data_IF_143916856690
#
_entry.id   IF_143916856690
#
_cell.length_a   1.000
_cell.length_b   1.000
_cell.length_c   1.000
_cell.angle_alpha   90.00
_cell.angle_beta   90.00
_cell.angle_gamma   90.00
#
_symmetry.space_group_name_H-M   'P 1'
#
loop_
_entity.id
_entity.type
_entity.pdbx_description
1 polymer ?
#
# COMPACT_ATOMS: atom_id res chain seq x y z
N UNK A 1 -3.00 14.91 -18.42
CA UNK A 1 -1.81 13.84 -17.10
C UNK A 1 -2.76 13.02 -17.72
N UNK A 2 -2.04 11.34 -17.73
CA UNK A 2 -2.81 10.44 -18.38
C UNK A 2 -2.54 9.44 -17.01
N UNK A 3 -3.86 8.88 -16.21
CA UNK A 3 -3.80 8.27 -15.80
C UNK A 3 -2.82 7.01 -15.70
N UNK A 4 -2.49 6.27 -14.60
CA UNK A 4 -1.50 5.73 -14.49
C UNK A 4 -1.71 4.34 -14.06
N UNK A 5 -3.12 3.96 -13.92
CA UNK A 5 -3.39 2.35 -13.39
C UNK A 5 -4.05 1.99 -15.14
N UNK A 6 -4.75 2.64 -16.04
CA UNK A 6 -5.34 2.24 -16.65
C UNK A 6 -4.88 2.78 -18.41
N UNK A 7 -3.70 3.56 -18.49
CA UNK A 7 -3.31 4.03 -19.65
C UNK A 7 -3.34 2.83 -20.85
N UNK A 8 -3.98 2.91 -21.74
CA UNK A 8 -4.02 2.17 -22.51
C UNK A 8 -3.20 2.01 -23.55
N UNK A 9 -2.62 1.03 -24.00
CA UNK A 9 -1.74 0.83 -24.98
C UNK A 9 -2.77 1.16 -26.19
N UNK A 10 -2.19 2.62 -26.66
CA UNK A 10 -2.66 2.89 -27.88
C UNK A 10 -1.58 2.27 -28.59
N UNK A 11 -1.86 1.73 -30.04
CA UNK A 11 -0.57 1.01 -30.62
C UNK A 11 0.07 2.07 -30.82
N UNK A 12 0.83 2.34 -30.35
CA UNK A 12 1.92 2.68 -30.50
C UNK A 12 3.12 1.81 -30.81
N UNK A 13 2.89 0.93 -31.70
CA UNK A 13 3.94 -0.68 -32.02
C UNK A 13 5.31 0.39 -31.27
N UNK A 14 5.71 -0.54 -30.51
CA UNK A 14 6.98 -0.40 -30.13
C UNK A 14 6.96 -0.06 -28.65
N UNK A 15 6.60 0.71 -28.00
CA UNK A 15 6.60 0.84 -26.21
C UNK A 15 6.95 -0.55 -25.30
N UNK A 16 8.45 -0.27 -25.72
CA UNK A 16 8.92 -1.45 -24.30
C UNK A 16 8.38 -1.36 -23.33
N UNK A 17 7.78 -2.21 -22.85
CA UNK A 17 7.15 -2.43 -21.40
C UNK A 17 8.66 -2.64 -20.69
N UNK A 18 8.89 -1.78 -19.47
CA UNK A 18 9.94 -2.87 -19.14
C UNK A 18 9.22 -3.47 -17.13
N UNK A 19 9.57 -4.19 -16.86
CA UNK A 19 8.84 -5.03 -15.67
C UNK A 19 10.35 -4.77 -14.61
N UNK A 20 10.44 -4.39 -14.08
CA UNK A 20 11.23 -4.09 -12.54
C UNK A 20 10.99 -4.80 -11.09
N UNK A 21 11.80 -4.97 -10.21
CA UNK A 21 11.94 -5.19 -8.43
C UNK A 21 10.92 -4.23 -8.00
N UNK A 22 10.40 -4.44 -7.12
CA UNK A 22 9.71 -3.21 -5.95
C UNK A 22 10.80 -2.06 -5.93
N UNK A 23 11.96 -2.13 -5.53
CA UNK A 23 12.60 -1.07 -5.12
C UNK A 23 13.03 -0.40 -6.37
N UNK A 24 13.87 -0.91 -6.93
CA UNK A 24 14.13 -0.50 -8.36
C UNK A 24 12.83 0.49 -8.82
N UNK A 25 11.49 -0.19 -9.03
CA UNK A 25 10.35 0.58 -9.42
C UNK A 25 10.04 1.85 -8.45
N UNK A 26 10.28 1.68 -7.42
CA UNK A 26 9.44 3.06 -6.63
C UNK A 26 10.38 3.77 -6.33
N UNK A 27 12.28 3.83 -6.45
CA UNK A 27 13.56 4.38 -6.82
C UNK A 27 13.27 5.61 -7.78
N UNK A 28 12.93 4.72 -8.79
CA UNK A 28 12.50 5.76 -10.08
C UNK A 28 11.09 6.26 -10.12
N UNK A 29 10.43 5.84 -9.21
CA UNK A 29 9.17 6.75 -9.33
C UNK A 29 9.20 7.93 -8.57
N UNK A 30 9.88 7.76 -7.15
CA UNK A 30 9.95 8.66 -6.13
C UNK A 30 9.62 10.32 -6.45
N UNK A 31 10.16 10.88 -7.97
CA UNK A 31 10.80 11.47 -7.87
C UNK A 31 9.15 12.58 -8.37
N UNK A 32 7.99 11.60 -8.69
CA UNK A 32 6.75 11.76 -9.26
C UNK A 32 5.37 11.31 -8.73
N UNK A 33 6.10 10.37 -7.23
CA UNK A 33 5.22 9.77 -6.64
C UNK A 33 3.69 10.07 -6.34
N UNK A 34 3.85 11.58 -5.53
CA UNK A 34 2.78 12.20 -4.95
C UNK A 34 2.28 13.19 -6.09
N UNK A 35 2.80 13.13 -7.42
CA UNK A 35 2.27 14.01 -8.37
C UNK A 35 0.73 12.91 -9.25
N UNK A 36 -0.06 12.15 -8.53
CA UNK A 36 -1.38 11.40 -8.98
C UNK A 36 -2.77 11.55 -8.62
N UNK A 37 -3.02 13.31 -9.24
CA UNK A 37 -4.31 13.53 -9.15
C UNK A 37 -5.71 12.74 -9.30
N UNK A 38 -5.17 11.74 -10.42
CA UNK A 38 -6.56 10.85 -11.25
C UNK A 38 -5.97 9.30 -10.90
N UNK A 39 -5.59 8.87 -9.68
CA UNK A 39 -5.03 7.57 -9.01
C UNK A 39 -6.09 7.09 -8.46
N UNK A 40 -7.20 5.86 -9.35
CA UNK A 40 -8.07 5.53 -8.67
C UNK A 40 -7.87 4.38 -7.40
N UNK A 41 -6.97 4.10 -7.43
CA UNK A 41 -6.58 3.10 -6.56
C UNK A 41 -6.26 4.06 -4.96
N UNK A 42 -5.76 4.96 -5.64
CA UNK A 42 -5.32 5.60 -3.91
C UNK A 42 -6.79 6.57 -3.83
N UNK A 43 -7.73 6.89 -4.61
CA UNK A 43 -9.31 7.12 -4.25
C UNK A 43 -9.89 6.23 -3.54
N UNK A 44 -10.35 5.23 -4.03
CA UNK A 44 -10.79 4.13 -2.96
C UNK A 44 -9.73 3.48 -2.14
N UNK A 45 -8.90 3.89 -1.71
CA UNK A 45 -7.78 3.34 -0.64
C UNK A 45 -8.04 4.10 0.41
N UNK A 46 -7.70 5.30 0.27
CA UNK A 46 -7.11 6.96 1.27
C UNK A 46 -8.79 6.39 2.02
N UNK A 47 -10.23 6.46 1.95
CA UNK A 47 -11.06 6.41 2.62
C UNK A 47 -11.58 4.83 3.31
N UNK A 48 -11.14 4.19 2.65
CA UNK A 48 -11.24 2.87 3.70
C UNK A 48 -9.75 2.93 4.63
N UNK A 49 -8.81 3.36 4.66
CA UNK A 49 -7.43 3.47 5.14
C UNK A 49 -7.78 4.34 6.36
N UNK A 50 -8.39 5.38 6.01
CA UNK A 50 -9.40 6.28 7.44
C UNK A 50 -10.87 5.75 8.15
N UNK A 51 -11.06 4.62 7.20
CA UNK A 51 -12.21 4.03 8.04
C UNK A 51 -11.71 2.41 8.96
N UNK A 52 -10.51 2.04 8.55
CA UNK A 52 -9.99 1.44 9.62
C UNK A 52 -8.66 1.98 10.78
N UNK A 53 -7.98 3.13 10.34
CA UNK A 53 -7.53 4.23 11.22
C UNK A 53 -8.44 4.11 12.48
N UNK A 54 -10.01 4.70 12.19
CA UNK A 54 -10.67 5.02 13.26
C UNK A 54 -11.31 3.54 13.97
N UNK A 55 -10.86 2.48 13.78
CA UNK A 55 -10.93 1.53 14.43
C UNK A 55 -10.19 1.31 15.94
N UNK A 56 -8.65 2.12 15.89
CA UNK A 56 -7.59 2.06 16.49
C UNK A 56 -7.27 3.30 17.35
N UNK A 57 -6.76 3.21 18.11
CA UNK A 57 -6.55 4.08 19.10
C UNK A 57 -4.92 4.31 18.55
N UNK A 58 -4.49 5.48 18.30
CA UNK A 58 -3.27 6.11 17.94
C UNK A 58 -2.45 6.59 19.14
N UNK A 59 -3.49 7.90 19.89
CA UNK A 59 -3.06 8.71 20.96
C UNK A 59 -1.97 7.78 22.31
N UNK A 60 -0.53 7.94 21.93
CA UNK A 60 -0.14 7.32 22.92
C UNK A 60 1.03 6.20 22.43
N UNK A 61 0.14 5.62 21.28
CA UNK A 61 1.12 4.50 20.89
C UNK A 61 2.06 5.14 20.02
N UNK A 62 3.27 3.25 19.88
CA UNK A 62 3.95 3.42 18.86
C UNK A 62 3.57 2.44 17.77
N UNK A 63 3.64 3.40 16.71
CA UNK A 63 2.70 2.94 15.16
C UNK A 63 4.46 2.96 14.32
N UNK A 64 4.14 1.62 13.63
CA UNK A 64 5.03 1.30 12.25
C UNK A 64 4.64 1.23 11.19
N UNK A 65 4.79 1.61 10.07
CA UNK A 65 4.34 1.97 8.93
C UNK A 65 5.44 1.19 7.71
N UNK A 66 4.86 0.09 7.50
CA UNK A 66 5.73 -0.46 6.41
C UNK A 66 5.06 -0.64 5.31
N UNK A 67 6.23 -0.46 4.70
CA UNK A 67 6.60 0.47 2.80
C UNK A 67 5.59 1.74 3.24
N UNK A 68 6.26 2.41 3.96
CA UNK A 68 5.71 3.73 4.48
C UNK A 68 6.11 5.20 2.81
N UNK A 69 6.89 4.93 2.15
CA UNK A 69 6.63 5.26 1.01
C UNK A 69 7.14 7.04 0.84
N UNK A 70 6.23 7.74 0.41
CA UNK A 70 6.62 9.05 0.78
C UNK A 70 5.81 9.64 1.86
N UNK A 71 5.43 8.93 2.93
CA UNK A 71 4.43 9.27 4.25
C UNK A 71 3.28 9.86 3.85
N UNK A 72 2.51 9.11 2.77
CA UNK A 72 1.34 9.57 2.21
C UNK A 72 0.11 10.01 3.01
N UNK A 73 0.40 8.70 4.61
CA UNK A 73 -0.90 8.73 5.34
C UNK A 73 -0.49 9.19 6.84
N UNK A 74 1.00 10.09 6.64
CA UNK A 74 1.26 10.74 8.10
C UNK A 74 0.57 11.54 8.34
N UNK A 75 0.02 12.63 7.91
CA UNK A 75 -0.70 13.41 8.36
C UNK A 75 -1.47 13.32 8.81
N UNK A 76 -2.63 12.19 8.79
CA UNK A 76 -3.80 11.60 9.50
C UNK A 76 -2.88 11.15 10.71
N UNK A 77 -1.87 9.90 10.89
CA UNK A 77 -1.37 9.48 11.51
C UNK A 77 -1.07 10.19 12.67
N UNK A 78 -0.23 11.27 12.32
CA UNK A 78 0.29 12.21 13.20
C UNK A 78 -0.96 13.16 13.97
N UNK A 79 -1.78 13.73 13.26
CA UNK A 79 -3.00 14.29 13.63
C UNK A 79 -3.09 13.86 15.10
N UNK A 80 -2.98 12.40 14.83
CA UNK A 80 -3.69 11.66 16.75
C UNK A 80 -2.47 11.21 17.24
N UNK A 81 -1.78 11.90 17.81
CA UNK A 81 -0.77 12.31 18.90
C UNK A 81 0.24 10.80 19.12
N UNK A 82 0.70 9.72 18.15
CA UNK A 82 1.11 8.85 18.43
C UNK A 82 2.55 9.26 19.36
N UNK A 83 2.52 8.17 20.46
CA UNK A 83 3.89 8.26 21.10
C UNK A 83 5.58 8.01 20.45
N UNK A 84 4.92 7.64 19.13
CA UNK A 84 6.32 7.40 17.94
C UNK A 84 5.72 7.15 16.64
N UNK A 85 6.28 7.30 15.29
CA UNK A 85 5.87 6.67 14.19
C UNK A 85 7.65 6.29 13.44
N UNK A 86 7.51 5.12 13.11
CA UNK A 86 8.71 4.23 12.52
C UNK A 86 8.12 4.33 11.09
N UNK A 87 8.84 5.08 9.77
CA UNK A 87 8.80 4.92 8.91
C UNK A 87 9.94 3.22 8.13
N UNK A 88 9.06 2.06 7.79
CA UNK A 88 10.03 1.45 7.33
C UNK A 88 9.96 1.14 5.42
N UNK A 89 10.92 1.61 4.50
CA UNK A 89 10.53 1.42 3.26
C UNK A 89 12.06 0.93 2.78
N UNK A 90 12.23 -0.17 1.58
CA UNK A 90 13.40 -0.74 1.09
C UNK A 90 13.83 0.23 -0.05
N UNK A 91 13.14 1.44 -0.30
CA UNK A 91 13.58 2.15 -1.46
C UNK A 91 13.91 3.48 -0.51
N UNK A 92 15.16 3.61 -0.92
CA UNK A 92 16.13 4.91 -0.12
C UNK A 92 15.67 6.29 -0.96
N UNK A 93 14.94 6.17 -1.80
CA UNK A 93 14.49 7.26 -2.79
C UNK A 93 13.45 7.50 -2.19
N UNK A 94 12.34 6.78 -1.63
CA UNK A 94 11.41 7.26 -1.11
C UNK A 94 11.56 7.74 0.53
N UNK A 95 12.13 6.68 1.13
CA UNK A 95 12.72 7.65 2.62
C UNK A 95 13.18 9.01 2.33
N UNK A 96 14.07 9.56 1.44
CA UNK A 96 14.53 10.71 0.83
C UNK A 96 13.55 11.43 0.84
N UNK A 97 12.49 11.14 0.27
CA UNK A 97 11.32 12.04 -0.19
C UNK A 97 10.33 12.20 1.34
N UNK A 98 9.89 11.42 1.88
CA UNK A 98 9.70 11.46 3.67
C UNK A 98 10.25 12.39 4.27
N UNK A 99 11.39 12.08 4.50
CA UNK A 99 12.26 13.07 5.38
C UNK A 99 12.85 14.30 5.04
N UNK A 100 12.03 14.71 3.18
CA UNK A 100 12.25 16.10 2.64
C UNK A 100 10.72 17.11 3.57
N UNK A 101 9.79 15.92 3.82
CA UNK A 101 8.45 16.63 4.46
C UNK A 101 8.58 16.54 5.88
N UNK A 102 9.10 15.34 6.76
CA UNK A 102 9.32 14.48 7.90
C UNK A 102 11.18 14.88 8.61
N UNK A 103 11.82 16.16 8.61
CA UNK A 103 13.16 16.02 8.45
C UNK A 103 13.59 15.13 9.55
N UNK A 104 12.64 14.75 10.95
CA UNK A 104 13.05 14.45 12.30
C UNK A 104 12.55 12.86 12.15
N UNK A 105 11.77 12.37 11.02
CA UNK A 105 11.39 11.33 11.05
C UNK A 105 12.49 9.66 11.52
N UNK A 106 12.09 9.09 12.11
CA UNK A 106 12.58 7.91 12.34
C UNK A 106 12.22 6.93 10.91
N UNK A 107 13.12 6.56 10.46
CA UNK A 107 12.98 5.69 9.41
C UNK A 107 13.85 4.42 9.28
N UNK A 108 13.69 3.22 8.97
CA UNK A 108 14.22 2.24 8.55
C UNK A 108 14.40 1.62 6.59
N UNK A 109 15.98 1.65 6.22
CA UNK A 109 15.73 1.11 4.78
C UNK A 109 15.68 -0.15 4.87
N UNK A 110 14.65 -0.97 4.91
CA UNK A 110 14.86 -2.58 5.12
C UNK A 110 13.45 -3.34 4.47
N UNK A 111 13.53 -4.21 4.12
CA UNK A 111 12.21 -5.31 3.30
C UNK A 111 11.05 -5.27 4.57
N UNK A 112 10.37 -5.44 4.06
CA UNK A 112 9.23 -5.68 4.91
C UNK A 112 9.00 -6.61 5.37
N UNK A 113 9.75 -7.39 5.04
CA UNK A 113 9.79 -9.03 6.40
C UNK A 113 11.06 -9.29 6.62
N UNK A 114 11.71 -8.31 6.67
CA UNK A 114 12.90 -8.59 7.55
C UNK A 114 13.03 -7.01 8.60
N UNK A 115 13.00 -7.19 9.58
CA UNK A 115 12.99 -5.62 10.34
C UNK A 115 14.15 -6.15 11.65
N UNK A 116 15.35 -6.40 11.44
CA UNK A 116 15.90 -6.55 12.41
C UNK A 116 16.23 -5.35 13.51
N UNK A 117 16.28 -4.34 12.93
CA UNK A 117 16.31 -3.17 14.13
C UNK A 117 15.03 -2.82 14.45
N UNK A 118 13.63 -3.42 14.61
CA UNK A 118 12.76 -3.83 15.29
C UNK A 118 12.59 -4.26 16.41
N UNK A 119 12.77 -3.92 17.69
CA UNK A 119 12.50 -5.28 18.81
C UNK A 119 10.72 -6.00 18.57
N UNK A 120 11.31 -7.09 19.41
CA UNK A 120 9.98 -8.10 19.41
C UNK A 120 9.36 -6.81 20.10
N UNK A 121 8.32 -7.24 20.53
CA UNK A 121 6.82 -6.27 20.90
C UNK A 121 7.21 -5.47 21.46
N UNK A 122 7.71 -4.62 20.47
CA UNK A 122 7.91 -2.98 20.34
C UNK A 122 7.36 -1.89 19.83
N UNK A 123 5.80 -2.13 19.14
CA UNK A 123 4.99 -1.68 18.22
C UNK A 123 3.42 -2.18 19.24
N UNK A 124 2.82 -0.83 19.05
CA UNK A 124 1.21 -1.07 19.62
C UNK A 124 0.39 -1.20 17.91
N UNK A 125 0.82 -0.67 16.71
CA UNK A 125 0.49 -0.41 16.04
C UNK A 125 1.12 -0.62 14.79
N UNK A 126 0.56 -1.56 13.80
CA UNK A 126 1.37 -1.87 12.55
C UNK A 126 0.57 -1.55 11.02
N UNK A 127 0.77 -0.19 10.70
CA UNK A 127 0.41 -0.22 8.91
C UNK A 127 0.72 -0.58 7.93
N UNK A 128 0.07 -0.85 6.92
CA UNK A 128 0.87 -1.62 5.74
C UNK A 128 -0.35 -0.85 4.20
N UNK A 129 0.21 0.13 4.02
CA UNK A 129 -0.81 0.48 2.82
C UNK A 129 -0.48 0.27 1.37
N UNK A 130 -0.56 -0.32 0.68
CA UNK A 130 -0.13 -0.80 -0.69
C UNK A 130 0.95 -1.37 -0.76
N UNK A 131 1.12 -2.17 0.13
CA UNK A 131 2.97 -2.64 0.25
C UNK A 131 3.13 -3.72 0.04
N UNK A 132 1.99 -4.84 0.60
CA UNK A 132 1.79 -5.92 1.28
C UNK A 132 2.08 -6.98 -0.44
N UNK A 133 1.31 -6.75 -1.64
CA UNK A 133 1.75 -6.71 -2.48
C UNK A 133 2.94 -6.77 -3.27
N UNK A 134 3.57 -6.27 -2.69
CA UNK A 134 5.25 -5.98 -3.30
C UNK A 134 6.35 -6.85 -2.41
N UNK A 135 5.95 -7.63 -1.36
CA UNK A 135 6.54 -8.57 -0.63
C UNK A 135 6.79 -9.60 -1.19
N UNK A 136 7.09 -10.53 -1.52
CA UNK A 136 7.33 -11.57 -2.07
C UNK A 136 6.53 -12.72 -1.35
N UNK A 137 7.11 -12.94 -0.09
CA UNK A 137 6.63 -13.90 0.88
C UNK A 137 5.40 -13.22 1.92
N UNK A 138 4.29 -13.23 1.72
CA UNK A 138 2.98 -12.43 2.48
C UNK A 138 3.66 -13.36 4.30
N UNK A 139 3.49 -14.77 3.89
CA UNK A 139 3.67 -15.22 5.31
C UNK A 139 5.21 -14.72 6.52
N UNK A 140 6.02 -14.45 5.54
CA UNK A 140 7.69 -13.85 6.02
C UNK A 140 7.24 -12.83 6.89
N UNK A 141 6.44 -11.78 6.39
CA UNK A 141 5.78 -10.39 6.39
C UNK A 141 5.06 -10.33 7.85
N UNK A 142 3.59 -11.23 7.87
CA UNK A 142 2.69 -11.24 8.45
C UNK A 142 3.46 -11.71 9.57
N UNK A 143 4.57 -12.49 9.51
CA UNK A 143 5.22 -13.59 11.31
C UNK A 143 6.14 -12.58 11.44
N UNK A 144 6.68 -11.35 10.46
CA UNK A 144 7.79 -10.37 11.17
C UNK A 144 7.21 -9.47 11.80
N UNK A 145 5.68 -9.38 10.92
CA UNK A 145 4.78 -8.18 11.79
C UNK A 145 4.37 -8.40 13.33
N UNK A 146 3.92 -9.57 13.45
CA UNK A 146 3.68 -10.62 14.43
C UNK A 146 4.96 -10.72 15.49
N UNK A 147 6.01 -10.16 14.94
CA UNK A 147 7.27 -10.62 16.58
C UNK A 147 7.06 -9.05 16.11
N UNK A 148 7.46 -8.10 15.92
CA UNK A 148 7.72 -6.71 16.23
C UNK A 148 6.09 -6.33 17.19
N UNK A 149 4.98 -6.83 16.85
CA UNK A 149 3.93 -6.34 17.39
C UNK A 149 3.43 -6.81 19.15
N UNK A 150 3.32 -6.08 20.21
CA UNK A 150 2.82 -6.36 21.02
C UNK A 150 1.93 -7.55 20.98
N UNK A 151 1.46 -7.55 22.53
CA UNK A 151 0.09 -8.44 23.05
C UNK A 151 -0.90 -7.04 22.90
N UNK A 152 -2.38 -6.88 22.47
CA UNK A 152 -3.60 -6.36 22.27
C UNK A 152 -3.21 -5.28 21.16
N UNK A 153 -2.15 -5.27 20.53
CA UNK A 153 -1.73 -4.93 19.33
C UNK A 153 -2.58 -4.98 18.48
N UNK A 154 -2.70 -4.17 17.15
CA UNK A 154 -3.19 -3.85 16.24
C UNK A 154 -2.70 -4.28 14.51
N UNK A 155 -3.24 -4.71 13.41
CA UNK A 155 -2.21 -4.90 12.24
C UNK A 155 -3.22 -4.21 11.23
N UNK A 156 -2.99 -2.79 10.51
CA UNK A 156 -4.14 -2.55 9.34
C UNK A 156 -3.41 -2.61 8.38
N UNK A 157 -3.91 -3.44 6.92
CA UNK A 157 -3.63 -3.66 5.92
C UNK A 157 -4.42 -3.18 5.20
N UNK A 158 -4.12 -2.11 3.78
CA UNK A 158 -4.65 -1.86 2.50
C UNK A 158 -4.00 -2.48 1.61
N UNK A 159 -4.30 -2.88 0.93
CA UNK A 159 -3.61 -3.09 -0.74
C UNK A 159 -4.55 -3.67 -1.93
N UNK A 160 -3.84 -3.58 -2.84
CA UNK A 160 -4.90 -4.01 -4.25
C UNK A 160 -5.11 -5.19 -4.12
N UNK A 161 -6.66 -5.74 -4.73
CA UNK A 161 -7.61 -6.75 -4.71
C UNK A 161 -7.01 -7.99 -5.56
N UNK A 162 -6.74 -8.68 -5.27
CA UNK A 162 -5.90 -9.59 -5.45
C UNK A 162 -6.76 -10.19 -7.00
N UNK A 163 -8.42 -10.13 -7.39
CA UNK A 163 -8.87 -10.73 -8.03
C UNK A 163 -8.42 -9.45 -9.20
N UNK A 164 -8.21 -8.18 -8.82
CA UNK A 164 -8.30 -6.89 -9.86
C UNK A 164 -6.83 -7.67 -10.67
N UNK A 165 -5.55 -8.26 -9.58
CA UNK A 165 -4.47 -8.33 -10.21
C UNK A 165 -4.59 -9.77 -11.04
N UNK A 166 -5.25 -10.62 -10.87
CA UNK A 166 -5.82 -11.97 -12.06
C UNK A 166 -6.46 -11.48 -12.87
N UNK A 167 -7.04 -10.27 -13.00
CA UNK A 167 -8.20 -9.46 -14.47
C UNK A 167 -6.86 -8.93 -14.91
N UNK A 168 -5.77 -8.86 -14.50
CA UNK A 168 -4.64 -8.78 -15.04
C UNK A 168 -4.37 -6.86 -15.39
N UNK A 169 -4.94 -6.30 -13.64
CA UNK A 169 -4.85 -5.21 -13.45
C UNK A 169 -3.00 -5.24 -12.69
N UNK A 170 -2.21 -3.96 -12.77
CA UNK A 170 -0.99 -3.98 -13.17
C UNK A 170 -0.61 -2.55 -12.23
N UNK A 171 0.32 -2.17 -11.60
CA UNK A 171 0.82 -1.46 -10.92
C UNK A 171 1.68 -0.60 -11.34
N UNK A 172 1.70 0.59 -12.73
CA UNK A 172 2.47 0.74 -13.52
C UNK A 172 3.05 2.54 -13.39
N UNK A 173 3.86 2.91 -13.43
CA UNK A 173 3.97 4.50 -13.72
C UNK A 173 4.53 4.23 -15.32
N UNK A 174 4.56 5.97 -15.43
CA UNK A 174 5.41 6.66 -16.95
C UNK A 174 6.77 7.38 -16.49
N UNK A 175 7.90 6.87 -16.93
CA UNK A 175 8.84 7.23 -16.36
C UNK A 175 10.14 7.27 -17.75
N UNK A 176 10.67 8.30 -18.33
CA UNK A 176 11.99 7.94 -19.01
C UNK A 176 11.37 8.08 -20.63
N UNK A 177 9.94 7.89 -20.96
CA UNK A 177 9.30 8.07 -22.11
C UNK A 177 8.43 6.52 -22.27
N UNK A 178 8.78 5.67 -20.90
CA UNK A 178 8.84 4.27 -21.15
C UNK A 178 7.08 3.88 -20.32
N UNK A 179 6.52 2.65 -20.27
CA UNK A 179 5.70 2.27 -19.09
C UNK A 179 6.47 1.31 -17.98
N UNK A 180 6.82 1.60 -17.16
CA UNK A 180 7.40 0.70 -16.28
C UNK A 180 6.12 -0.05 -15.46
N UNK A 181 6.59 -1.47 -15.12
CA UNK A 181 5.79 -1.91 -14.55
C UNK A 181 6.14 -2.66 -13.23
N UNK A 182 6.28 -2.36 -11.97
CA UNK A 182 6.39 -2.44 -11.05
C UNK A 182 6.03 -4.49 -10.68
N UNK A 183 6.88 -5.35 -10.10
CA UNK A 183 6.22 -6.84 -10.30
C UNK A 183 5.19 -6.67 -8.52
N UNK A 184 4.52 -7.50 -8.71
CA UNK A 184 3.57 -7.64 -7.51
C UNK A 184 3.14 -8.68 -7.08
N UNK A 185 2.55 -9.47 -6.22
CA UNK A 185 2.86 -10.75 -5.70
C UNK A 185 1.17 -10.98 -5.00
N UNK A 186 0.26 -11.61 -5.88
CA UNK A 186 -0.85 -11.40 -5.48
C UNK A 186 -1.13 -12.72 -3.72
N UNK A 187 -1.68 -12.52 -2.89
CA UNK A 187 -2.22 -13.38 -1.91
C UNK A 187 -3.50 -13.21 -1.48
N UNK A 188 -4.45 -14.37 -1.92
CA UNK A 188 -6.04 -14.52 -1.36
C UNK A 188 -6.08 -13.97 -0.42
N UNK A 189 -7.18 -13.31 -0.44
CA UNK A 189 -7.76 -12.96 0.82
C UNK A 189 -7.74 -13.76 2.25
N UNK A 190 -8.14 -15.39 1.74
CA UNK A 190 -8.69 -16.51 2.55
C UNK A 190 -7.29 -16.81 3.08
N UNK A 191 -6.24 -16.75 2.03
CA UNK A 191 -4.62 -17.60 2.52
C UNK A 191 -4.35 -16.10 3.45
N UNK A 192 -4.47 -14.89 3.21
CA UNK A 192 -3.78 -13.93 4.04
C UNK A 192 -4.77 -13.92 5.58
N UNK A 193 -5.54 -14.29 5.63
CA UNK A 193 -6.22 -14.45 6.90
C UNK A 193 -6.05 -15.97 7.95
N UNK A 194 -5.76 -16.99 6.85
CA UNK A 194 -4.90 -17.96 7.48
C UNK A 194 -3.78 -17.71 8.00
N UNK A 195 -2.82 -17.35 7.23
CA UNK A 195 -1.38 -17.23 7.18
C UNK A 195 -1.60 -16.13 9.00
N UNK A 196 -2.48 -15.37 8.91
CA UNK A 196 -2.32 -14.27 9.89
C UNK A 196 -2.90 -15.16 11.49
N UNK A 197 -3.86 -16.08 11.06
CA UNK A 197 -4.32 -17.01 12.20
C UNK A 197 -3.17 -17.99 12.67
N UNK A 198 -2.17 -18.28 11.66
CA UNK A 198 -1.22 -19.49 12.12
C UNK A 198 0.15 -18.52 13.10
N UNK A 199 -0.21 -17.12 12.80
CA UNK A 199 0.78 -16.22 13.60
C UNK A 199 0.19 -16.18 15.05
N UNK A 200 -0.84 -16.47 15.21
CA UNK A 200 -1.84 -15.86 16.40
C UNK A 200 -2.70 -14.47 16.42
N UNK A 201 -2.85 -14.16 15.16
CA UNK A 201 -3.75 -12.73 15.02
C UNK A 201 -5.19 -13.31 14.92
N UNK A 202 -6.34 -12.49 15.06
CA UNK A 202 -7.91 -13.14 14.39
C UNK A 202 -7.92 -11.25 13.32
N UNK A 203 -8.82 -11.79 12.91
CA UNK A 203 -9.42 -10.92 12.17
C UNK A 203 -10.38 -10.39 12.64
N UNK A 204 -10.56 -9.15 12.82
CA UNK A 204 -11.76 -8.42 13.41
C UNK A 204 -12.85 -7.53 12.85
N UNK A 205 -11.53 -7.08 11.10
CA UNK A 205 -12.87 -6.89 10.41
C UNK A 205 -11.34 -6.70 9.19
N UNK A 206 -12.88 -6.70 7.80
CA UNK A 206 -12.29 -6.44 6.34
C UNK A 206 -13.36 -5.97 5.73
N UNK A 207 -13.45 -5.28 4.42
CA UNK A 207 -13.89 -4.59 3.75
C UNK A 207 -12.73 -4.33 2.04
N UNK A 208 -13.71 -4.50 1.32
CA UNK A 208 -13.37 -4.05 -0.04
C UNK A 208 -14.10 -2.80 -0.86
N UNK A 209 -13.35 -2.36 -1.63
CA UNK A 209 -13.83 -1.42 -2.19
C UNK A 209 -13.33 -1.71 -4.24
N UNK A 210 -14.90 -1.37 -4.66
CA UNK A 210 -15.46 -1.59 -6.05
C UNK A 210 -14.97 -0.60 -7.11
N UNK A 211 -14.36 -0.61 -8.11
CA UNK A 211 -14.73 0.60 -9.20
C UNK A 211 -16.15 1.46 -9.68
N UNK A 212 -16.62 2.19 -8.48
CA UNK A 212 -18.11 2.62 -8.62
C UNK A 212 -18.26 3.39 -8.89
N UNK A 213 -19.56 4.53 -9.35
CA UNK A 213 -19.79 5.94 -9.50
C UNK A 213 -19.00 7.19 -8.51
N UNK A 214 -18.40 6.64 -7.65
CA UNK A 214 -17.16 7.43 -6.66
C UNK A 214 -16.49 7.79 -7.31
N UNK A 215 -15.41 7.21 -8.60
CA UNK A 215 -14.54 7.23 -8.88
C UNK A 215 -14.92 7.71 -10.51
N UNK A 216 -16.20 7.51 -11.15
CA UNK A 216 -16.55 7.82 -12.35
C UNK A 216 -15.66 9.25 -13.15
N UNK A 217 -15.65 10.52 -12.34
CA UNK A 217 -15.29 11.46 -12.48
C UNK A 217 -13.94 11.24 -12.46
N UNK A 218 -13.14 10.67 -12.00
CA UNK A 218 -11.10 10.12 -12.41
C UNK A 218 -10.92 9.38 -14.02
N UNK A 219 -12.12 8.62 -14.22
CA UNK A 219 -11.93 8.43 -15.75
C UNK A 219 -12.36 9.30 -16.90
N UNK A 220 -13.42 10.20 -15.91
CA UNK A 220 -13.96 11.26 -17.19
C UNK A 220 -13.24 12.46 -17.60
N UNK A 221 -12.14 12.71 -16.59
CA UNK A 221 -11.15 13.55 -16.49
C UNK A 221 -9.75 12.84 -17.62
N UNK A 222 -9.80 11.89 -17.05
CA UNK A 222 -8.83 10.85 -17.92
C UNK A 222 -8.98 10.52 -19.19
N UNK A 223 -10.13 10.80 -20.03
CA UNK A 223 -11.08 9.95 -21.08
C UNK A 223 -10.93 8.68 -21.48
N UNK A 224 -11.28 8.16 -20.00
CA UNK A 224 -11.07 6.63 -20.42
C UNK A 224 -12.29 5.83 -19.54
N UNK A 225 -13.97 6.50 -19.80
CA UNK A 225 -14.80 6.16 -19.72
C UNK A 225 -15.04 4.93 -20.18
N UNK A 226 -15.12 4.43 -21.34
CA UNK A 226 -14.31 2.86 -21.74
C UNK A 226 -14.22 2.06 -20.43
N UNK A 227 -12.80 2.09 -20.01
CA UNK A 227 -12.23 1.34 -19.08
C UNK A 227 -13.07 1.20 -18.04
N UNK A 228 -13.98 2.79 -17.19
CA UNK A 228 -14.96 2.44 -16.46
C UNK A 228 -15.82 1.27 -16.53
N UNK A 229 -16.84 1.49 -17.61
CA UNK A 229 -17.60 0.33 -18.10
C UNK A 229 -17.64 -0.98 -18.18
N UNK A 230 -15.79 -0.97 -18.55
CA UNK A 230 -15.29 -2.78 -18.49
C UNK A 230 -15.01 -2.99 -16.71
N UNK A 231 -14.83 -2.17 -16.07
CA UNK A 231 -14.12 -2.28 -14.48
C UNK A 231 -15.32 -2.31 -13.67
N UNK A 232 -15.99 -1.30 -13.68
CA UNK A 232 -17.63 -1.43 -13.04
C UNK A 232 -17.86 -2.56 -12.25
N UNK A 233 -17.61 -2.10 -10.82
CA UNK A 233 -18.37 -2.99 -9.99
C UNK A 233 -17.00 -4.49 -9.48
N UNK A 234 -16.17 -4.25 -10.16
CA UNK A 234 -15.20 -5.13 -10.05
C UNK A 234 -13.86 -4.46 -8.90
N UNK A 235 -14.00 -5.35 -7.58
CA UNK A 235 -13.01 -5.12 -6.55
C UNK A 235 -11.74 -4.70 -6.80
N UNK A 236 -11.05 -3.51 -6.08
CA UNK A 236 -9.86 -2.73 -6.80
C UNK A 236 -8.88 -2.71 -5.88
N UNK A 237 -9.16 -2.57 -4.19
CA UNK A 237 -8.82 -2.84 -3.08
C UNK A 237 -9.39 -3.33 -1.87
N UNK A 238 -8.93 -4.03 -0.84
CA UNK A 238 -9.30 -4.34 0.14
C UNK A 238 -8.35 -3.51 1.18
N UNK A 239 -9.47 -3.76 2.10
CA UNK A 239 -8.50 -3.45 3.79
C UNK A 239 -9.07 -4.45 4.68
N UNK A 240 -7.90 -5.13 5.77
CA UNK A 240 -7.94 -6.00 7.02
C UNK A 240 -7.83 -5.25 8.08
N UNK A 241 -8.39 -5.25 9.38
CA UNK A 241 -7.82 -5.31 10.46
C UNK A 241 -7.78 -6.77 11.61
N UNK A 242 -6.38 -6.66 11.96
CA UNK A 242 -6.06 -7.66 12.69
C UNK A 242 -5.96 -7.39 14.27
N UNK A 243 -5.98 -8.22 15.30
CA UNK A 243 -5.67 -7.86 16.72
C UNK A 243 -4.38 -9.27 17.05
N UNK A 244 -3.49 -8.73 17.72
CA UNK A 244 -2.75 -9.83 18.39
C UNK A 244 -3.21 -9.74 19.86
N UNK A 245 -3.97 -10.89 20.37
CA UNK A 245 -4.79 -11.19 21.86
C UNK A 245 -3.67 -11.41 22.81
#
# INVERSE_FOLDING_TARGET
>A
MKMTLFRRIGRRLGARRQRVGPVEGYDRWAATYDAQPNNVVLALESPLFSELLARVVIEGNIVVDIGCGTGRHWPEILSRTPAGLIGVDPSPRMLERLKAHYPDARTACAEGDHLPEIADASSDLIISTLALAHIPGAASAISEWCRILRRGGAILITDFHPGAIRAGMKRTFFSGGETIEIEHYATDLDRLRHIATECGLTAVFAAERAIDESVRPLFERAQYLKAYEKHKGQPLVFGMHFIKP
#
